data_IF_245405584481
#
_entry.id   IF_245405584481
#
_cell.length_a   1.000
_cell.length_b   1.000
_cell.length_c   1.000
_cell.angle_alpha   90.00
_cell.angle_beta   90.00
_cell.angle_gamma   90.00
#
_symmetry.space_group_name_H-M   'P 1'
#
loop_
_entity.id
_entity.type
_entity.pdbx_description
1 polymer ?
#
# COMPACT_ATOMS: atom_id res chain seq x y z
N UNK A 1 27.78 -10.50 17.16
CA UNK A 1 26.77 -10.48 16.69
C UNK A 1 26.38 -9.72 15.69
N UNK A 2 25.75 -9.63 14.70
CA UNK A 2 25.41 -8.28 13.74
C UNK A 2 24.50 -7.94 14.70
N UNK A 3 24.76 -6.18 14.84
CA UNK A 3 23.90 -5.25 15.68
C UNK A 3 22.43 -4.96 14.18
N UNK A 4 21.59 -5.81 14.45
CA UNK A 4 20.26 -5.46 13.38
C UNK A 4 19.83 -3.91 13.82
N UNK A 5 20.29 -3.09 12.59
CA UNK A 5 19.50 -2.10 12.40
C UNK A 5 18.39 -1.82 12.41
N UNK A 6 17.55 -1.22 13.57
CA UNK A 6 15.84 -1.12 13.55
C UNK A 6 15.70 0.16 12.95
N UNK A 7 14.36 0.77 12.61
CA UNK A 7 14.15 2.08 12.47
C UNK A 7 12.25 1.53 12.35
N UNK A 8 11.83 3.13 12.99
CA UNK A 8 10.21 3.31 12.87
C UNK A 8 9.79 2.46 11.65
N UNK A 9 8.63 2.13 12.20
CA UNK A 9 7.62 1.77 10.91
C UNK A 9 7.43 2.99 10.18
N UNK A 10 7.01 2.69 9.06
CA UNK A 10 7.09 3.77 7.72
C UNK A 10 5.79 4.24 8.07
N UNK A 11 4.53 3.10 8.40
CA UNK A 11 3.11 3.82 8.54
C UNK A 11 2.80 5.20 9.70
N UNK A 12 2.37 6.18 9.98
CA UNK A 12 2.72 7.11 10.48
C UNK A 12 1.59 7.05 11.49
N UNK A 13 0.94 6.45 11.82
CA UNK A 13 0.01 5.87 13.42
C UNK A 13 0.70 4.74 14.17
N UNK A 14 1.91 4.00 13.61
CA UNK A 14 3.11 3.20 14.33
C UNK A 14 3.90 3.10 14.75
N UNK A 15 4.19 3.27 15.79
CA UNK A 15 5.82 3.38 16.14
C UNK A 15 6.65 2.35 16.11
N UNK A 16 6.11 1.09 15.88
CA UNK A 16 6.70 -0.27 16.18
C UNK A 16 8.51 -0.54 15.66
N UNK A 17 9.15 -0.70 16.27
CA UNK A 17 10.58 -1.00 15.78
C UNK A 17 10.52 -2.23 14.64
N UNK A 18 11.53 -2.20 13.37
CA UNK A 18 11.06 -2.73 12.77
C UNK A 18 12.61 -2.81 12.16
N UNK A 19 12.98 -4.31 11.49
CA UNK A 19 14.55 -4.01 10.50
C UNK A 19 14.68 -3.50 9.20
N UNK A 20 15.62 -2.79 9.53
CA UNK A 20 16.49 -1.87 8.50
C UNK A 20 16.02 -2.22 7.21
N UNK A 21 15.82 -3.64 6.74
CA UNK A 21 15.17 -4.11 5.52
C UNK A 21 13.97 -4.23 5.14
N UNK A 22 13.27 -4.24 6.37
CA UNK A 22 11.53 -4.09 6.05
C UNK A 22 10.68 -2.63 6.08
N UNK A 23 10.66 -2.07 5.22
CA UNK A 23 9.93 -0.68 5.15
C UNK A 23 8.92 -0.54 5.99
N UNK A 24 7.85 -1.36 6.75
CA UNK A 24 6.92 -1.65 7.63
C UNK A 24 7.42 -2.50 8.73
N UNK A 25 6.07 -2.50 9.50
CA UNK A 25 5.70 -3.91 10.25
C UNK A 25 4.44 -4.75 9.11
N UNK A 26 4.90 -6.31 9.78
CA UNK A 26 4.13 -7.07 9.61
C UNK A 26 2.13 -6.85 8.99
N UNK A 27 1.63 -5.98 9.85
CA UNK A 27 0.25 -5.69 10.02
C UNK A 27 0.14 -4.65 9.35
N UNK A 28 0.80 -3.78 9.64
CA UNK A 28 0.67 -2.34 8.55
C UNK A 28 0.93 -2.67 7.06
N UNK A 29 2.05 -3.38 6.40
CA UNK A 29 2.19 -4.05 5.44
C UNK A 29 1.07 -5.03 5.04
N UNK A 30 0.38 -6.09 5.68
CA UNK A 30 -0.61 -6.55 5.58
C UNK A 30 -1.67 -5.55 4.52
N UNK A 31 -1.94 -4.77 5.50
CA UNK A 31 -2.96 -3.39 4.63
C UNK A 31 -2.74 -2.89 3.49
N UNK A 32 -1.84 -2.75 2.96
CA UNK A 32 -1.00 -2.60 1.48
C UNK A 32 -1.58 -3.26 0.56
N UNK A 33 -2.15 -2.73 -0.45
CA UNK A 33 -2.59 -3.73 -1.78
C UNK A 33 -1.24 -4.25 -2.32
N UNK A 34 -1.66 -5.11 -3.52
CA UNK A 34 -0.55 -5.76 -3.65
C UNK A 34 0.02 -5.40 -5.02
N UNK A 35 -0.83 -4.61 -5.66
CA UNK A 35 -0.25 -3.43 -6.12
C UNK A 35 0.88 -2.89 -5.96
N UNK A 36 0.79 -2.08 -4.71
CA UNK A 36 1.47 -0.96 -4.47
C UNK A 36 2.85 -1.99 -3.69
N UNK A 37 2.64 -2.69 -3.19
CA UNK A 37 3.67 -4.02 -2.54
C UNK A 37 4.36 -4.28 -3.66
N UNK A 38 4.07 -4.27 -5.09
CA UNK A 38 4.90 -4.66 -6.09
C UNK A 38 5.30 -3.33 -6.42
N UNK A 39 5.23 -2.46 -7.25
CA UNK A 39 5.45 -0.98 -7.30
C UNK A 39 6.73 -0.67 -5.55
N UNK A 40 6.40 -0.90 -4.47
CA UNK A 40 7.90 -0.49 -3.45
C UNK A 40 9.15 -1.34 -3.74
N UNK A 41 8.92 -2.55 -3.85
CA UNK A 41 9.49 -3.79 -4.06
C UNK A 41 10.67 -3.54 -5.58
N UNK A 42 9.87 -3.21 -6.47
CA UNK A 42 10.24 -2.94 -8.15
C UNK A 42 11.10 -1.98 -8.00
N UNK A 43 10.40 -0.74 -7.48
CA UNK A 43 11.80 0.77 -7.14
C UNK A 43 12.48 0.48 -6.06
N UNK A 44 12.47 -0.42 -4.69
CA UNK A 44 13.54 -0.72 -4.39
C UNK A 44 14.83 -1.62 -5.33
N UNK A 45 14.57 -2.25 -5.84
CA UNK A 45 15.25 -3.50 -6.07
C UNK A 45 16.41 -2.18 -8.06
N UNK A 46 15.38 -1.37 -8.20
CA UNK A 46 15.74 -0.78 -9.75
C UNK A 46 16.25 0.56 -8.76
N UNK A 47 16.85 1.11 -7.49
CA UNK A 47 17.42 1.74 -6.99
C UNK A 47 18.26 2.56 -7.24
N UNK A 48 19.49 1.32 -7.79
CA UNK A 48 20.92 1.80 -8.47
C UNK A 48 20.79 2.56 -9.41
N UNK A 49 19.91 1.94 -10.48
CA UNK A 49 19.38 2.82 -11.95
C UNK A 49 18.82 3.72 -11.45
N UNK A 50 17.58 4.15 -10.59
CA UNK A 50 17.11 5.11 -10.98
C UNK A 50 16.79 6.12 -9.98
N UNK A 51 17.80 5.73 -9.04
CA UNK A 51 17.85 6.64 -7.81
C UNK A 51 16.29 6.06 -6.80
N UNK A 52 16.86 7.48 -5.52
CA UNK A 52 15.95 7.18 -4.40
C UNK A 52 14.02 7.90 -4.86
N UNK A 53 14.05 8.84 -5.71
CA UNK A 53 13.08 9.41 -5.87
C UNK A 53 11.92 8.76 -6.05
N UNK A 54 11.91 7.22 -7.45
CA UNK A 54 10.84 6.77 -7.52
C UNK A 54 10.53 5.59 -6.37
N UNK A 55 11.36 5.16 -5.71
CA UNK A 55 11.33 4.03 -4.52
C UNK A 55 10.39 5.28 -3.20
N UNK A 56 10.85 6.94 -3.03
CA UNK A 56 10.27 7.40 -1.80
C UNK A 56 8.49 7.57 -2.30
N UNK A 57 8.41 8.11 -3.84
CA UNK A 57 6.98 7.86 -4.25
C UNK A 57 6.33 6.73 -4.02
N UNK A 58 6.80 5.44 -4.19
CA UNK A 58 6.27 4.22 -4.15
C UNK A 58 5.73 3.88 -2.50
N UNK A 59 6.60 4.50 -1.83
CA UNK A 59 6.83 4.55 -0.36
C UNK A 59 5.52 5.49 0.37
N UNK A 60 5.57 6.70 0.10
CA UNK A 60 4.30 7.46 0.00
C UNK A 60 2.76 7.01 -0.79
N UNK A 61 2.99 6.09 -1.50
CA UNK A 61 1.83 5.49 -2.07
C UNK A 61 1.63 4.36 -0.96
N UNK A 62 2.11 3.44 -0.47
CA UNK A 62 2.22 2.40 0.48
C UNK A 62 1.53 3.16 1.98
N UNK A 63 2.03 4.35 2.33
CA UNK A 63 1.60 4.58 3.54
C UNK A 63 0.08 5.18 3.65
N UNK A 64 -0.21 6.21 2.26
CA UNK A 64 -1.12 6.22 1.54
C UNK A 64 -2.24 5.09 1.80
N UNK A 65 -2.21 4.22 1.40
CA UNK A 65 -2.71 2.61 1.64
C UNK A 65 -3.20 2.17 2.54
N UNK A 66 -2.17 2.22 3.60
CA UNK A 66 -2.92 1.86 5.21
C UNK A 66 -3.82 3.07 5.71
N UNK A 67 -3.39 4.17 5.71
CA UNK A 67 -3.99 5.10 6.15
C UNK A 67 -5.10 5.25 5.59
N UNK A 68 -5.97 4.85 4.34
CA UNK A 68 -7.06 4.40 3.96
C UNK A 68 -7.91 3.25 4.25
N UNK A 69 -6.74 2.04 4.41
CA UNK A 69 -7.49 0.60 4.70
C UNK A 69 -8.42 0.84 6.09
N UNK A 70 -7.14 1.66 7.22
CA UNK A 70 -7.29 1.62 8.28
C UNK A 70 -8.41 2.97 8.83
N UNK A 71 -9.18 3.32 7.44
CA UNK A 71 -10.00 4.42 7.73
C UNK A 71 -11.27 3.73 7.29
N UNK A 72 -11.35 3.30 6.20
CA UNK A 72 -12.51 2.47 6.12
C UNK A 72 -13.02 1.20 6.88
N UNK A 73 -11.62 0.58 7.91
CA UNK A 73 -11.92 -0.48 9.18
C UNK A 73 -12.45 0.02 9.81
N UNK A 74 -12.56 1.61 10.63
CA UNK A 74 -12.78 2.44 11.03
C UNK A 74 -13.84 2.49 10.94
N UNK A 75 -14.80 3.07 9.65
CA UNK A 75 -15.51 3.42 9.47
C UNK A 75 -17.25 2.00 9.33
N UNK A 76 -15.88 0.98 9.27
CA UNK A 76 -17.35 0.01 8.96
C UNK A 76 -17.50 -0.53 7.77
N UNK A 77 -16.98 -0.05 6.52
CA UNK A 77 -17.19 -0.19 5.28
C UNK A 77 -16.54 -1.84 4.44
N UNK A 78 -17.46 -2.50 4.56
CA UNK A 78 -16.98 -3.81 3.46
C UNK A 78 -16.30 -3.75 2.58
N UNK A 79 -15.15 -3.93 2.46
CA UNK A 79 -14.13 -3.87 1.49
C UNK A 79 -14.69 -5.01 -0.16
N UNK A 80 -15.55 -4.69 -0.77
CA UNK A 80 -16.30 -4.96 -1.45
C UNK A 80 -16.65 -3.83 -2.85
N UNK A 81 -15.48 -3.25 -2.79
CA UNK A 81 -15.50 -2.54 -4.01
C UNK A 81 -14.95 -3.18 -5.07
N UNK A 82 -15.47 -4.34 -5.64
CA UNK A 82 -15.42 -4.69 -6.74
C UNK A 82 -15.78 -3.44 -7.65
N UNK A 83 -15.07 -3.19 -8.69
CA UNK A 83 -15.54 -2.39 -10.33
C UNK A 83 -16.64 -2.68 -10.70
N UNK A 84 -17.79 -2.54 -9.87
CA UNK A 84 -19.38 -2.41 -10.70
C UNK A 84 -19.37 -1.60 -11.97
N UNK A 85 -18.20 -1.96 -13.02
CA UNK A 85 -18.18 -1.47 -14.26
C UNK A 85 -19.92 -0.70 -14.16
N UNK A 86 -20.03 0.43 -14.52
CA UNK A 86 -21.40 0.98 -14.84
C UNK A 86 -21.52 0.97 -16.10
N UNK A 87 -21.78 -0.26 -16.71
CA UNK A 87 -22.80 -0.20 -17.76
C UNK A 87 -23.85 0.16 -18.23
N UNK A 88 -24.17 1.73 -18.16
CA UNK A 88 -25.25 2.27 -17.96
C UNK A 88 -25.32 2.10 -19.90
N UNK A 89 -26.54 2.28 -20.52
CA UNK A 89 -27.17 2.29 -21.30
C UNK A 89 -26.83 0.92 -22.50
N UNK A 90 -27.47 -0.08 -22.92
CA UNK A 90 -28.47 0.70 -23.91
C UNK A 90 -29.96 0.06 -24.15
N UNK A 91 -31.19 0.57 -24.53
CA UNK A 91 -32.79 0.58 -24.99
C UNK A 91 -32.49 -0.52 -25.79
N UNK A 92 -33.07 -1.96 -26.13
CA UNK A 92 -34.35 -2.34 -26.68
C UNK A 92 -35.56 -2.35 -26.49
N UNK A 93 -36.92 -2.10 -26.74
CA UNK A 93 -37.66 -2.58 -26.53
C UNK A 93 -38.34 -3.82 -27.00
N UNK A 94 -39.04 -4.17 -26.39
CA UNK A 94 -39.94 -5.68 -27.14
C UNK A 94 -41.15 -5.20 -27.84
N UNK A 95 -41.01 -5.89 -28.97
CA UNK A 95 -42.56 -5.89 -29.95
C UNK A 95 -42.24 -6.64 -30.82
#
# INVERSE_FOLDING_TARGET
MAEIRTHACAADHCDIQVPSHLLMCRKDWALVPSAVKTQVLRAYRNRPRTGWGPYAEAVAAAKQAVAHALRAIREGIPDDTELTIWTGDEAAGRD
#
